data_IF_891955307283
#
_entry.id   IF_891955307283
#
_cell.length_a   1.000
_cell.length_b   1.000
_cell.length_c   1.000
_cell.angle_alpha   90.00
_cell.angle_beta   90.00
_cell.angle_gamma   90.00
#
_symmetry.space_group_name_H-M   'P 1'
#
loop_
_entity.id
_entity.type
_entity.pdbx_description
1 polymer ?
#
# COMPACT_ATOMS: atom_id res chain seq x y z
N UNK A 1 -7.54 31.05 1.20
CA UNK A 1 -8.70 30.19 0.85
C UNK A 1 -7.84 29.02 -0.41
N UNK A 2 -6.29 29.69 -1.30
CA UNK A 2 -6.12 28.86 -1.92
C UNK A 2 -4.91 27.52 -1.42
N UNK A 3 -4.65 27.84 0.51
CA UNK A 3 -3.59 26.62 1.23
C UNK A 3 -5.15 25.81 1.79
N UNK A 4 -6.24 25.84 1.73
CA UNK A 4 -6.97 24.62 2.00
C UNK A 4 -7.62 24.01 0.90
N UNK A 5 -7.49 24.72 -0.30
CA UNK A 5 -7.65 24.06 -1.48
C UNK A 5 -6.56 23.01 -1.99
N UNK A 6 -5.76 23.64 -1.46
CA UNK A 6 -4.08 22.42 -1.67
C UNK A 6 -4.24 21.18 -0.44
N UNK A 7 -4.12 21.63 0.67
CA UNK A 7 -4.49 20.72 1.14
C UNK A 7 -6.02 19.41 1.19
N UNK A 8 -6.99 20.18 0.53
CA UNK A 8 -8.03 19.12 0.08
C UNK A 8 -7.44 18.36 -1.00
N UNK A 9 -6.83 18.96 -2.30
CA UNK A 9 -6.79 18.46 -3.44
C UNK A 9 -5.52 17.20 -2.89
N UNK A 10 -4.73 17.40 -2.07
CA UNK A 10 -3.64 16.70 -1.54
C UNK A 10 -4.17 15.09 -1.31
N UNK A 11 -5.41 15.58 -0.26
CA UNK A 11 -6.03 14.48 0.37
C UNK A 11 -6.81 13.38 -0.97
N UNK A 12 -6.95 13.94 -1.41
CA UNK A 12 -7.33 13.06 -3.04
C UNK A 12 -6.68 12.52 -3.75
N UNK A 13 -5.28 12.71 -3.83
CA UNK A 13 -4.47 12.27 -4.91
C UNK A 13 -3.28 11.11 -3.98
N UNK A 14 -3.11 10.84 -3.13
CA UNK A 14 -2.91 10.12 -1.83
C UNK A 14 -2.96 8.53 -2.63
N UNK A 15 -2.88 8.38 -3.57
CA UNK A 15 -3.87 6.24 -3.80
C UNK A 15 -2.92 5.83 -2.62
N UNK A 16 -3.33 5.00 -1.74
CA UNK A 16 -2.70 3.89 -1.30
C UNK A 16 -2.07 2.75 -2.15
N UNK A 17 -1.33 2.45 -1.55
CA UNK A 17 -0.29 1.07 -2.24
C UNK A 17 -0.82 0.24 -1.36
N UNK A 18 -1.36 -1.08 -0.97
CA UNK A 18 -1.46 -2.39 -0.51
C UNK A 18 -0.65 -3.55 -0.80
N UNK A 19 0.41 -4.09 -0.06
CA UNK A 19 1.30 -5.09 -0.25
C UNK A 19 0.79 -6.43 0.34
N UNK A 20 0.36 -7.40 -0.15
CA UNK A 20 -0.13 -8.44 0.63
C UNK A 20 0.12 -9.82 -0.14
N UNK A 21 0.81 -10.78 1.15
CA UNK A 21 1.06 -12.32 0.76
C UNK A 21 -0.34 -12.69 0.16
N UNK A 22 0.18 -13.60 -1.07
CA UNK A 22 -0.82 -14.27 -1.84
C UNK A 22 -1.00 -15.19 -1.12
N UNK A 23 -0.26 -15.78 -0.77
CA UNK A 23 -0.33 -17.62 0.33
C UNK A 23 -1.21 -17.04 1.53
N UNK A 24 -1.02 -16.26 2.49
CA UNK A 24 -1.59 -16.23 4.01
C UNK A 24 -1.98 -14.80 3.96
N UNK A 25 -2.36 -14.48 3.24
CA UNK A 25 -3.22 -12.48 3.34
C UNK A 25 -2.33 -12.14 4.36
N UNK A 26 -1.05 -11.92 4.73
CA UNK A 26 -0.67 -11.42 5.56
C UNK A 26 -0.15 -9.55 4.81
N UNK A 27 -0.84 -8.49 5.34
CA UNK A 27 -0.05 -7.04 4.73
C UNK A 27 1.66 -7.38 4.76
N UNK A 28 2.35 -6.96 3.98
CA UNK A 28 3.81 -6.82 3.78
C UNK A 28 4.46 -5.37 3.78
N UNK A 29 5.20 -5.16 4.09
CA UNK A 29 6.10 -3.90 3.84
C UNK A 29 6.70 -3.92 2.32
N UNK A 30 6.88 -2.63 2.33
CA UNK A 30 7.50 -2.29 0.93
C UNK A 30 8.90 -3.15 1.10
N UNK A 31 9.39 -2.60 1.52
CA UNK A 31 10.75 -3.15 1.64
C UNK A 31 10.71 -5.04 2.29
N UNK A 32 10.15 -5.78 2.26
CA UNK A 32 9.82 -7.45 2.45
C UNK A 32 9.88 -7.97 1.09
N UNK A 33 10.76 -8.75 0.87
CA UNK A 33 10.98 -9.76 -0.47
C UNK A 33 10.41 -10.63 -0.20
N UNK A 34 10.00 -11.45 1.16
CA UNK A 34 9.32 -12.31 1.19
C UNK A 34 8.22 -11.84 2.65
N UNK A 35 7.44 -12.91 2.38
CA UNK A 35 6.40 -13.12 3.76
C UNK A 35 6.89 -13.35 5.17
N UNK A 36 6.93 -12.66 6.14
CA UNK A 36 7.40 -12.40 6.64
C UNK A 36 6.38 -13.91 8.29
N UNK A 37 5.93 -13.72 8.03
CA UNK A 37 4.28 -14.84 8.57
C UNK A 37 4.69 -16.61 7.90
N UNK A 38 4.95 -16.60 6.82
CA UNK A 38 4.69 -17.84 6.30
C UNK A 38 5.93 -17.97 4.96
N UNK A 39 6.64 -16.90 4.94
CA UNK A 39 8.47 -17.02 3.95
C UNK A 39 7.79 -16.92 2.49
N UNK A 40 6.75 -16.69 2.09
CA UNK A 40 6.60 -17.07 0.44
C UNK A 40 6.84 -15.63 0.11
N UNK A 41 7.56 -15.94 -1.34
CA UNK A 41 8.05 -14.88 -2.19
C UNK A 41 6.68 -14.55 -3.05
N UNK A 42 5.62 -14.81 -3.02
CA UNK A 42 4.69 -14.37 -3.56
C UNK A 42 4.13 -13.33 -2.69
N UNK A 43 4.00 -11.97 -3.42
CA UNK A 43 3.50 -11.16 -2.91
C UNK A 43 2.76 -10.00 -4.18
N UNK A 44 1.25 -9.70 -4.04
CA UNK A 44 0.21 -8.81 -4.49
C UNK A 44 0.75 -7.16 -4.29
N UNK A 45 0.65 -6.53 -5.23
CA UNK A 45 0.25 -5.26 -5.03
C UNK A 45 -0.47 -4.51 -5.66
N UNK A 46 -1.21 -3.99 -4.81
CA UNK A 46 -2.40 -2.85 -5.50
C UNK A 46 -2.55 -1.70 -4.60
N UNK A 47 -3.28 -0.39 -6.00
CA UNK A 47 -3.59 0.33 -5.78
C UNK A 47 -4.99 1.36 -5.57
N UNK A 48 -5.32 1.84 -4.34
CA UNK A 48 -6.66 1.85 -4.08
C UNK A 48 -6.61 3.45 -4.58
N UNK A 49 -7.47 3.62 -4.87
CA UNK A 49 -7.85 5.07 -5.88
C UNK A 49 -9.06 6.03 -5.67
#
# INVERSE_FOLDING_TARGET
MKELFKSLLFRTSESTVIRECRRCGTEVSASDTRCPQCEADTISEYKIK
#
